data_IF_462824034736
#
_entry.id   IF_462824034736
#
_cell.length_a   1.000
_cell.length_b   1.000
_cell.length_c   1.000
_cell.angle_alpha   90.00
_cell.angle_beta   90.00
_cell.angle_gamma   90.00
#
_symmetry.space_group_name_H-M   'P 1'
#
loop_
_entity.id
_entity.type
_entity.pdbx_description
1 polymer ?
#
# COMPACT_ATOMS: atom_id res chain seq x y z
N UNK A 1 21.76 -22.84 17.48
CA UNK A 1 22.15 -21.20 18.05
C UNK A 1 23.37 -20.76 17.36
N UNK A 2 23.27 -19.84 17.20
CA UNK A 2 24.16 -18.55 16.59
C UNK A 2 25.13 -18.48 17.49
N UNK A 3 26.57 -18.62 17.19
CA UNK A 3 27.98 -17.68 17.95
C UNK A 3 27.82 -16.81 17.92
N UNK A 4 28.55 -16.21 18.93
CA UNK A 4 29.02 -14.64 19.24
C UNK A 4 29.68 -13.60 17.95
N UNK A 5 30.35 -14.44 17.12
CA UNK A 5 30.87 -13.95 16.10
C UNK A 5 29.74 -13.48 14.79
N UNK A 6 28.81 -14.15 14.81
CA UNK A 6 28.14 -14.20 14.04
C UNK A 6 26.53 -13.00 14.56
N UNK A 7 26.44 -13.12 15.98
CA UNK A 7 25.75 -12.12 16.39
C UNK A 7 26.48 -10.80 16.09
N UNK A 8 27.68 -10.39 16.46
CA UNK A 8 28.46 -9.66 16.44
C UNK A 8 28.32 -8.87 14.97
N UNK A 9 28.54 -9.78 14.54
CA UNK A 9 28.10 -9.39 12.36
C UNK A 9 26.65 -8.91 12.47
N UNK A 10 25.69 -9.44 12.95
CA UNK A 10 24.30 -8.65 12.56
C UNK A 10 24.43 -7.76 13.38
N UNK A 11 24.73 -7.10 14.57
CA UNK A 11 24.82 -5.84 15.26
C UNK A 11 25.96 -4.83 14.13
N UNK A 12 26.15 -5.44 13.78
CA UNK A 12 27.43 -4.34 12.79
C UNK A 12 26.53 -4.31 11.52
N UNK A 13 25.98 -5.07 10.70
CA UNK A 13 24.99 -4.98 10.27
C UNK A 13 23.87 -4.04 9.86
N UNK A 14 23.01 -4.13 11.18
CA UNK A 14 22.32 -2.99 11.24
C UNK A 14 22.46 -1.97 11.94
N UNK A 15 23.89 -1.49 12.41
CA UNK A 15 24.46 -0.63 13.02
C UNK A 15 24.77 0.28 11.36
N UNK A 16 25.30 -0.34 9.97
CA UNK A 16 25.19 -0.04 8.65
C UNK A 16 26.66 0.84 8.80
N UNK A 17 27.29 1.06 9.37
CA UNK A 17 28.38 2.51 9.54
C UNK A 17 29.64 2.05 9.44
N UNK A 18 29.81 0.44 8.86
CA UNK A 18 30.87 -0.13 8.52
C UNK A 18 30.85 -1.14 7.19
N UNK A 19 31.72 -1.34 6.32
CA UNK A 19 31.99 -2.20 4.96
C UNK A 19 32.21 -3.51 5.67
N UNK A 20 32.02 -4.69 4.69
CA UNK A 20 32.49 -6.01 4.90
C UNK A 20 34.25 -6.40 5.71
N UNK A 21 34.95 -5.79 4.82
CA UNK A 21 36.09 -5.70 5.34
C UNK A 21 36.56 -5.54 6.09
N UNK A 22 35.88 -4.35 6.99
CA UNK A 22 36.18 -3.06 8.29
C UNK A 22 35.39 -4.20 9.19
N UNK A 23 34.27 -5.20 8.46
CA UNK A 23 33.50 -5.74 9.70
C UNK A 23 34.15 -7.06 10.38
N UNK A 24 35.13 -7.50 9.33
CA UNK A 24 36.04 -8.74 9.07
C UNK A 24 37.36 -8.85 10.17
N UNK A 25 37.85 -7.66 10.01
CA UNK A 25 38.47 -7.03 11.12
C UNK A 25 38.08 -6.78 12.74
N UNK A 26 36.91 -6.37 12.56
CA UNK A 26 36.72 -6.10 13.89
C UNK A 26 36.44 -7.56 14.64
N UNK A 27 35.92 -8.29 13.88
CA UNK A 27 35.18 -9.55 14.16
C UNK A 27 36.30 -10.73 13.98
N UNK A 28 37.65 -10.41 13.55
CA UNK A 28 38.62 -11.56 13.83
C UNK A 28 38.58 -12.81 12.64
N UNK A 29 37.57 -12.81 11.39
CA UNK A 29 37.87 -13.87 10.75
C UNK A 29 38.00 -13.24 9.31
N UNK A 30 38.33 -14.43 8.13
CA UNK A 30 38.68 -13.66 6.56
C UNK A 30 37.21 -13.28 6.44
N UNK A 31 37.28 -12.51 5.16
CA UNK A 31 36.28 -11.91 5.00
C UNK A 31 35.34 -12.80 4.06
N UNK A 32 35.64 -14.23 3.60
CA UNK A 32 34.65 -14.92 2.84
C UNK A 32 33.93 -15.62 4.03
N UNK A 33 34.36 -15.59 5.23
CA UNK A 33 33.82 -16.76 6.62
C UNK A 33 32.36 -15.50 6.49
N UNK A 34 32.38 -14.34 6.67
CA UNK A 34 30.97 -13.38 7.09
C UNK A 34 30.33 -13.96 5.48
N UNK A 35 30.80 -14.50 4.35
CA UNK A 35 29.54 -14.59 3.45
C UNK A 35 29.21 -15.65 3.54
N UNK A 36 29.71 -16.61 4.14
CA UNK A 36 29.44 -18.01 4.34
C UNK A 36 28.53 -18.10 5.39
N UNK A 37 28.51 -17.03 6.88
CA UNK A 37 27.31 -17.16 7.37
C UNK A 37 26.38 -16.49 6.75
N UNK A 38 26.04 -15.80 6.28
CA UNK A 38 25.02 -14.67 5.88
C UNK A 38 24.45 -14.99 4.76
N UNK A 39 24.56 -16.69 4.13
CA UNK A 39 23.71 -17.45 2.74
C UNK A 39 23.81 -18.48 3.94
N UNK A 40 24.00 -18.56 5.65
CA UNK A 40 22.97 -19.89 6.10
C UNK A 40 21.65 -18.87 6.53
N UNK A 41 20.46 -19.93 6.37
CA UNK A 41 19.15 -20.12 7.18
C UNK A 41 19.05 -19.39 8.57
N UNK A 42 19.84 -19.72 9.01
CA UNK A 42 19.73 -20.08 10.37
C UNK A 42 20.05 -17.97 11.02
N UNK A 43 21.17 -18.01 10.57
CA UNK A 43 21.58 -16.57 10.48
C UNK A 43 20.52 -15.48 9.69
N UNK A 44 20.29 -15.64 8.66
CA UNK A 44 19.34 -14.71 7.82
C UNK A 44 17.97 -14.93 8.98
N UNK A 45 17.37 -15.77 9.39
CA UNK A 45 16.29 -15.75 10.34
C UNK A 45 16.24 -14.41 11.28
N UNK A 46 17.27 -15.15 11.90
CA UNK A 46 17.77 -13.98 13.25
C UNK A 46 18.11 -12.58 12.66
N UNK A 47 19.04 -12.53 11.61
CA UNK A 47 18.93 -10.90 10.92
C UNK A 47 17.66 -10.08 10.73
N UNK A 48 16.45 -10.97 10.27
CA UNK A 48 15.10 -10.26 9.80
C UNK A 48 14.38 -10.52 11.13
N UNK A 49 14.54 -11.15 11.92
CA UNK A 49 14.14 -11.33 13.18
C UNK A 49 14.01 -9.85 14.33
N UNK A 50 15.28 -9.90 13.95
CA UNK A 50 15.66 -8.14 14.77
C UNK A 50 16.26 -7.17 14.36
N UNK A 51 15.91 -6.98 13.43
CA UNK A 51 15.56 -6.18 12.03
C UNK A 51 13.88 -5.60 12.38
N UNK A 52 13.20 -6.64 12.21
CA UNK A 52 11.65 -6.57 12.77
C UNK A 52 11.32 -5.81 13.84
N UNK A 53 11.96 -6.47 14.88
CA UNK A 53 11.86 -5.98 16.47
C UNK A 53 12.23 -4.64 16.23
N UNK A 54 13.37 -3.85 15.45
CA UNK A 54 13.54 -2.52 15.58
C UNK A 54 12.69 -1.90 14.82
N UNK A 55 12.23 -1.97 13.78
CA UNK A 55 11.10 -1.75 13.21
C UNK A 55 9.88 -1.74 13.84
N UNK A 56 9.13 -2.51 14.52
CA UNK A 56 8.17 -2.54 15.62
C UNK A 56 8.27 -1.61 16.57
N UNK A 57 9.99 -1.79 17.40
CA UNK A 57 10.22 -0.37 18.03
C UNK A 57 10.05 0.55 17.82
N UNK A 58 10.16 0.98 16.64
CA UNK A 58 10.35 2.31 15.78
C UNK A 58 8.99 2.90 15.65
N UNK A 59 8.22 2.09 15.28
CA UNK A 59 6.96 2.21 15.24
C UNK A 59 6.48 2.51 16.19
N UNK A 60 5.83 1.61 17.09
CA UNK A 60 5.79 1.66 18.86
C UNK A 60 6.14 3.28 19.02
N UNK A 61 7.22 4.09 19.02
CA UNK A 61 7.51 5.16 19.46
C UNK A 61 7.07 6.24 18.39
N UNK A 62 6.84 5.71 17.08
CA UNK A 62 6.14 6.98 16.49
C UNK A 62 4.54 7.07 16.61
N UNK A 63 4.02 6.09 16.80
CA UNK A 63 2.53 5.95 16.96
C UNK A 63 2.42 6.59 18.90
N UNK A 64 3.41 6.21 19.64
CA UNK A 64 2.73 7.01 20.71
C UNK A 64 3.30 8.49 20.57
N UNK A 65 3.66 9.01 19.64
CA UNK A 65 3.57 10.60 19.62
C UNK A 65 2.70 10.74 18.74
N UNK A 66 1.50 9.70 18.20
CA UNK A 66 0.56 10.34 17.39
C UNK A 66 -0.38 11.07 17.35
N UNK A 67 -0.95 10.93 19.18
CA UNK A 67 -1.78 11.90 19.71
C UNK A 67 -1.17 13.32 20.13
N UNK A 68 0.00 13.48 20.48
CA UNK A 68 0.29 15.03 20.13
C UNK A 68 0.46 15.49 18.97
N UNK A 69 0.88 14.69 18.03
CA UNK A 69 0.97 14.61 16.33
C UNK A 69 -0.58 15.60 16.18
N UNK A 70 -1.42 14.62 16.91
CA UNK A 70 -2.97 15.05 15.79
C UNK A 70 -3.31 16.10 17.09
N UNK A 71 -3.25 16.63 18.18
CA UNK A 71 -3.68 17.96 19.18
C UNK A 71 -2.96 18.77 18.25
N UNK A 72 -1.30 18.83 17.56
CA UNK A 72 -0.89 19.82 17.29
C UNK A 72 -1.42 20.04 15.94
N UNK A 73 -1.57 19.30 15.05
CA UNK A 73 -2.66 19.26 13.88
C UNK A 73 -4.01 20.08 13.93
N UNK A 74 -4.97 19.20 14.87
CA UNK A 74 -6.21 20.57 15.32
C UNK A 74 -6.17 21.65 15.69
N UNK A 75 -4.91 22.10 15.98
CA UNK A 75 -4.58 23.36 17.13
C UNK A 75 -4.24 24.25 15.32
N UNK A 76 -3.65 24.13 14.52
CA UNK A 76 -3.73 24.62 13.46
C UNK A 76 -4.37 24.48 12.52
N UNK A 77 -5.51 23.63 12.74
CA UNK A 77 -6.56 23.83 11.86
C UNK A 77 -7.78 25.19 12.34
N UNK A 78 -7.65 25.23 13.67
CA UNK A 78 -8.04 26.28 14.37
C UNK A 78 -7.52 27.56 14.74
N UNK A 79 -6.32 27.50 14.58
CA UNK A 79 -5.37 28.80 14.23
C UNK A 79 -5.91 30.02 13.28
N UNK A 80 -6.31 31.25 13.68
CA UNK A 80 -6.51 31.91 12.84
C UNK A 80 -5.53 32.68 11.44
N UNK A 81 -4.21 32.73 12.43
CA UNK A 81 -3.48 33.06 11.98
C UNK A 81 -2.71 32.21 10.77
N UNK A 82 -3.01 30.82 10.87
CA UNK A 82 -2.62 29.99 9.80
C UNK A 82 -3.12 30.29 8.36
N UNK A 83 -2.00 30.42 7.55
CA UNK A 83 -2.17 30.38 5.95
C UNK A 83 -3.38 29.27 5.05
N UNK A 84 -4.55 30.20 4.86
CA UNK A 84 -5.78 30.07 4.51
C UNK A 84 -5.79 29.12 3.45
N UNK A 85 -4.81 28.75 2.49
CA UNK A 85 -4.66 27.66 2.11
C UNK A 85 -4.40 26.59 2.35
N UNK A 86 -3.10 26.27 3.47
CA UNK A 86 -2.63 25.42 4.53
C UNK A 86 -3.87 24.79 5.56
N UNK A 87 -4.34 25.91 6.00
CA UNK A 87 -5.96 25.34 6.67
C UNK A 87 -6.81 25.05 5.90
N UNK A 88 -7.12 24.91 4.96
CA UNK A 88 -8.22 24.37 4.07
C UNK A 88 -8.05 23.27 3.65
N UNK A 89 -6.33 22.37 3.70
CA UNK A 89 -5.80 21.27 3.12
C UNK A 89 -6.22 20.20 4.24
N UNK A 90 -5.92 21.23 5.50
CA UNK A 90 -5.77 20.40 6.92
C UNK A 90 -7.85 19.90 6.57
N UNK A 91 -8.09 20.59 6.96
CA UNK A 91 -9.33 20.64 7.00
C UNK A 91 -10.37 19.67 6.10
N UNK A 92 -10.17 19.48 4.99
CA UNK A 92 -10.50 19.02 3.82
C UNK A 92 -10.08 17.26 4.22
N UNK A 93 -8.60 17.45 4.90
CA UNK A 93 -7.67 16.01 5.10
C UNK A 93 -8.18 15.29 6.06
N UNK A 94 -9.13 16.23 7.21
CA UNK A 94 -9.40 15.79 8.00
C UNK A 94 -10.87 15.15 7.95
N UNK A 95 -12.04 15.86 6.95
CA UNK A 95 -13.32 15.51 6.75
C UNK A 95 -13.15 14.67 6.01
N UNK A 96 -11.97 14.61 5.18
CA UNK A 96 -12.02 13.30 4.43
C UNK A 96 -11.63 11.92 4.96
N UNK A 97 -10.68 12.06 6.01
CA UNK A 97 -10.03 10.85 6.72
C UNK A 97 -11.63 10.47 7.38
N UNK A 98 -12.45 11.31 7.99
CA UNK A 98 -13.75 11.23 8.86
C UNK A 98 -14.95 10.81 8.53
N UNK A 99 -14.72 11.22 7.82
CA UNK A 99 -16.15 10.47 6.48
C UNK A 99 -15.81 10.26 5.19
N UNK A 100 -14.93 9.58 4.69
CA UNK A 100 -14.72 9.02 3.43
C UNK A 100 -14.61 10.11 2.23
N UNK A 101 -13.47 9.86 1.08
CA UNK A 101 -13.29 10.56 0.00
C UNK A 101 -14.89 10.54 -0.54
N UNK A 102 -15.11 11.92 -1.21
CA UNK A 102 -16.28 11.21 -2.19
C UNK A 102 -15.74 11.00 -3.56
N UNK A 103 -16.07 9.25 -3.45
CA UNK A 103 -15.30 8.86 -4.68
C UNK A 103 -16.46 9.00 -5.89
N UNK A 104 -15.74 10.02 -6.95
CA UNK A 104 -16.74 10.08 -8.42
C UNK A 104 -16.24 9.35 -9.43
N UNK A 105 -16.70 7.83 -8.82
CA UNK A 105 -16.39 7.34 -10.33
C UNK A 105 -17.61 6.60 -10.76
N UNK A 106 -17.81 7.26 -11.91
CA UNK A 106 -18.84 6.70 -13.27
C UNK A 106 -17.40 6.43 -14.21
N UNK A 107 -17.50 5.00 -14.25
CA UNK A 107 -16.93 4.78 -15.31
C UNK A 107 -18.17 4.07 -16.15
N UNK A 108 -18.50 4.49 -17.32
CA UNK A 108 -19.32 4.30 -18.20
C UNK A 108 -18.62 3.24 -19.11
N UNK A 109 -18.39 2.37 -19.09
CA UNK A 109 -17.75 1.11 -20.15
C UNK A 109 -18.86 1.29 -21.09
N UNK A 110 -18.94 1.59 -22.22
CA UNK A 110 -19.66 1.61 -23.02
C UNK A 110 -19.62 0.18 -23.74
N UNK A 111 -20.29 -0.58 -22.86
CA UNK A 111 -19.92 -2.06 -24.19
C UNK A 111 -21.22 -1.94 -25.55
N UNK A 112 -20.47 -1.11 -26.49
CA UNK A 112 -21.08 -1.12 -27.57
C UNK A 112 -20.55 -3.02 -27.60
N UNK A 113 -22.11 -3.39 -27.68
CA UNK A 113 -22.46 -5.07 -28.06
C UNK A 113 -23.40 -4.11 -29.20
N UNK A 114 -22.65 -4.65 -30.84
CA UNK A 114 -23.46 -4.28 -31.59
C UNK A 114 -24.92 -4.73 -31.79
N UNK A 115 -25.92 -3.90 -31.45
CA UNK A 115 -27.04 -4.34 -31.51
C UNK A 115 -27.59 -4.48 -33.05
N UNK A 116 -27.96 -5.88 -33.22
CA UNK A 116 -28.07 -6.27 -34.78
C UNK A 116 -29.63 -6.18 -34.27
N UNK A 117 -30.15 -4.99 -35.25
CA UNK A 117 -31.79 -4.55 -35.89
C UNK A 117 -32.16 -5.67 -36.19
N UNK A 118 -33.04 -6.20 -35.01
CA UNK A 118 -33.83 -7.43 -35.35
C UNK A 118 -35.39 -5.96 -36.13
N UNK A 119 -35.33 -6.37 -36.85
CA UNK A 119 -36.91 -5.81 -37.50
C UNK A 119 -37.87 -6.51 -36.67
N UNK A 120 -39.25 -5.85 -36.58
CA UNK A 120 -39.83 -6.72 -35.83
C UNK A 120 -41.20 -6.82 -36.50
N UNK A 121 -41.18 -7.27 -37.92
CA UNK A 121 -41.60 -7.56 -39.03
C UNK A 121 -41.32 -8.87 -39.90
N UNK A 122 -40.29 -9.31 -39.65
CA UNK A 122 -39.34 -10.15 -40.03
C UNK A 122 -40.04 -11.77 -40.12
N UNK A 123 -41.02 -11.94 -39.23
CA UNK A 123 -41.72 -13.37 -39.06
C UNK A 123 -43.10 -12.92 -39.18
N UNK A 124 -43.79 -12.21 -39.90
CA UNK A 124 -45.00 -12.32 -40.62
C UNK A 124 -45.15 -12.61 -41.78
N UNK A 125 -45.11 -14.18 -42.05
CA UNK A 125 -45.47 -14.81 -43.17
C UNK A 125 -46.61 -14.42 -43.78
N UNK A 126 -46.91 -14.43 -45.37
CA UNK A 126 -47.54 -13.72 -45.94
C UNK A 126 -49.39 -14.08 -45.87
N UNK A 127 -48.86 -15.60 -45.55
CA UNK A 127 -50.04 -16.95 -45.35
C UNK A 127 -50.75 -16.11 -44.19
N UNK A 128 -50.63 -15.10 -43.39
CA UNK A 128 -51.69 -14.88 -41.52
C UNK A 128 -52.86 -13.54 -42.28
N UNK A 129 -51.86 -12.99 -43.53
CA UNK A 129 -52.47 -11.51 -43.81
C UNK A 129 -53.61 -12.14 -44.89
N UNK A 130 -53.90 -13.27 -45.97
CA UNK A 130 -54.94 -13.68 -46.38
C UNK A 130 -56.33 -13.90 -45.03
N UNK A 131 -56.37 -14.91 -44.33
CA UNK A 131 -57.31 -14.73 -43.47
C UNK A 131 -57.65 -13.68 -42.73
N UNK A 132 -57.43 -11.97 -42.83
CA UNK A 132 -57.82 -11.10 -42.20
C UNK A 132 -58.99 -10.59 -43.15
N UNK A 133 -58.95 -11.01 -44.62
CA UNK A 133 -59.73 -10.27 -45.70
C UNK A 133 -60.72 -11.06 -46.37
N UNK A 134 -61.09 -11.91 -44.93
CA UNK A 134 -62.15 -12.93 -45.36
C UNK A 134 -63.32 -13.05 -44.09
N UNK A 135 -63.17 -12.11 -43.30
CA UNK A 135 -63.79 -11.84 -42.09
C UNK A 135 -64.29 -10.26 -42.68
N UNK A 136 -65.53 -10.05 -43.18
CA UNK A 136 -66.15 -9.04 -43.53
C UNK A 136 -66.13 -7.98 -42.75
#
# INVERSE_FOLDING_TARGET
MLDERRIKLIELIIEGSLNKTEMAKQIGVARQTLYEWMGQDEWTAEYDRRLQEIKTNANKLFNAKLDNVIDEWYKMMMDESCEKRTRAKLIVDWVDRSLGKPTSRLEVTDNKEDNEYIDPLSDITDEEIINLKLVK
#
